data_IF_721638876572
#
_entry.id   IF_721638876572
#
_cell.length_a   1.000
_cell.length_b   1.000
_cell.length_c   1.000
_cell.angle_alpha   90.00
_cell.angle_beta   90.00
_cell.angle_gamma   90.00
#
_symmetry.space_group_name_H-M   'P 1'
#
loop_
_entity.id
_entity.type
_entity.pdbx_description
1 polymer ?
#
# COMPACT_ATOMS: atom_id res chain seq x y z
N UNK A 1 16.84 15.18 -19.42
CA UNK A 1 16.29 14.57 -18.35
C UNK A 1 14.97 14.08 -18.64
N UNK A 2 14.50 12.52 -18.57
CA UNK A 2 13.38 12.13 -18.54
C UNK A 2 12.00 12.63 -17.48
N UNK A 3 10.86 12.76 -17.99
CA UNK A 3 9.54 13.10 -16.87
C UNK A 3 9.65 11.40 -16.36
N UNK A 4 9.43 11.94 -14.68
CA UNK A 4 9.03 10.67 -14.33
C UNK A 4 7.85 10.41 -14.44
N UNK A 5 7.34 8.44 -14.66
CA UNK A 5 6.18 8.59 -14.85
C UNK A 5 4.96 8.68 -13.82
N UNK A 6 3.43 8.40 -13.61
CA UNK A 6 2.91 8.93 -12.76
C UNK A 6 3.02 8.03 -11.67
N UNK A 7 3.20 6.76 -12.05
CA UNK A 7 3.59 5.21 -11.25
C UNK A 7 5.06 5.84 -10.27
N UNK A 8 6.17 6.70 -10.29
CA UNK A 8 7.56 6.81 -10.28
C UNK A 8 6.55 7.93 -9.28
N UNK A 9 6.41 8.73 -9.72
CA UNK A 9 5.59 10.17 -8.90
C UNK A 9 5.03 10.29 -7.67
N UNK A 10 4.01 8.91 -7.64
CA UNK A 10 3.41 8.33 -6.76
C UNK A 10 4.02 7.58 -5.82
N UNK A 11 4.96 6.60 -6.27
CA UNK A 11 5.70 5.97 -5.47
C UNK A 11 6.47 7.60 -4.50
N UNK A 12 7.28 7.71 -5.14
CA UNK A 12 8.03 9.27 -4.63
C UNK A 12 7.53 10.10 -3.34
N UNK A 13 6.28 10.22 -3.66
CA UNK A 13 5.42 11.28 -2.63
C UNK A 13 4.58 10.30 -1.37
N UNK A 14 4.25 8.96 -2.21
CA UNK A 14 3.43 8.31 -1.32
C UNK A 14 3.93 6.64 -0.62
N UNK A 15 5.06 6.45 -0.86
CA UNK A 15 5.64 5.09 -0.42
C UNK A 15 7.47 5.73 0.44
N UNK A 16 7.65 5.34 1.21
CA UNK A 16 8.85 6.03 2.51
C UNK A 16 9.88 5.24 3.00
N UNK A 17 9.93 4.07 3.35
CA UNK A 17 10.73 3.48 4.32
C UNK A 17 10.25 1.85 4.66
N UNK A 18 10.78 0.76 4.35
CA UNK A 18 10.21 -0.61 4.59
C UNK A 18 10.28 -0.59 6.01
N UNK A 19 9.71 -1.34 6.70
CA UNK A 19 9.48 -1.29 7.91
C UNK A 19 8.91 -2.68 8.66
N UNK A 20 9.46 -3.95 8.02
CA UNK A 20 9.49 -5.21 8.59
C UNK A 20 9.90 -5.28 9.67
N UNK A 21 10.73 -5.32 10.25
CA UNK A 21 11.34 -5.13 11.76
C UNK A 21 10.95 -4.18 12.78
N UNK A 22 10.01 -3.28 12.92
CA UNK A 22 9.14 -2.36 13.49
C UNK A 22 7.59 -3.42 13.07
N UNK A 23 6.84 -3.49 12.63
CA UNK A 23 6.06 -4.40 12.58
C UNK A 23 6.18 -5.75 13.28
N UNK A 24 7.34 -6.59 12.99
CA UNK A 24 7.40 -7.74 13.40
C UNK A 24 7.70 -7.40 15.38
N UNK A 25 8.20 -6.71 15.72
CA UNK A 25 8.32 -6.22 17.07
C UNK A 25 6.80 -5.40 17.74
N UNK A 26 6.59 -4.88 16.56
CA UNK A 26 4.90 -4.85 17.28
C UNK A 26 3.86 -6.14 17.35
N UNK A 27 4.32 -7.08 16.66
CA UNK A 27 3.64 -8.20 15.99
C UNK A 27 3.47 -8.85 17.36
N UNK A 28 5.20 -9.48 17.88
CA UNK A 28 5.60 -9.69 18.86
C UNK A 28 5.44 -9.20 20.16
N UNK A 29 5.01 -8.00 20.90
CA UNK A 29 4.63 -7.09 21.22
C UNK A 29 2.89 -7.03 21.51
N UNK A 30 2.26 -7.86 20.73
CA UNK A 30 0.94 -8.03 20.82
C UNK A 30 -0.10 -6.90 20.32
N UNK A 31 0.73 -5.46 19.62
CA UNK A 31 0.23 -4.09 19.71
C UNK A 31 -0.42 -4.38 18.12
N UNK A 32 -0.31 -5.22 17.33
CA UNK A 32 -0.93 -5.51 15.51
C UNK A 32 -2.38 -5.43 15.46
N UNK A 33 -2.95 -4.62 15.22
CA UNK A 33 -4.21 -4.67 15.04
C UNK A 33 -4.22 -5.89 13.60
N UNK A 34 -5.24 -7.11 13.84
CA UNK A 34 -5.15 -8.04 12.35
C UNK A 34 -5.43 -6.99 11.58
N UNK A 35 -4.97 -7.01 10.51
CA UNK A 35 -5.22 -6.39 8.96
C UNK A 35 -6.60 -6.61 8.61
N UNK A 36 -7.38 -5.43 7.76
CA UNK A 36 -8.57 -5.84 8.23
C UNK A 36 -8.86 -6.06 6.58
N UNK A 37 -8.37 -7.49 6.41
CA UNK A 37 -8.73 -8.41 5.41
C UNK A 37 -9.55 -9.71 5.88
N UNK A 38 -10.77 -9.39 5.59
CA UNK A 38 -11.34 -10.75 5.82
C UNK A 38 -11.26 -11.96 4.96
N UNK A 39 -10.63 -13.36 5.71
CA UNK A 39 -10.40 -14.34 4.87
C UNK A 39 -8.70 -13.96 3.75
N UNK A 40 -7.90 -13.28 4.06
CA UNK A 40 -7.12 -13.36 3.30
C UNK A 40 -6.16 -13.88 4.23
N UNK A 41 -5.62 -15.33 3.59
CA UNK A 41 -4.45 -15.89 3.81
C UNK A 41 -3.11 -15.80 3.05
N UNK A 42 -3.52 -14.73 2.82
CA UNK A 42 -2.23 -13.84 1.70
C UNK A 42 -0.62 -13.27 2.43
N UNK A 43 0.13 -14.12 2.75
CA UNK A 43 1.30 -14.10 3.74
C UNK A 43 2.10 -12.62 2.84
N UNK A 44 2.11 -11.75 3.69
CA UNK A 44 2.57 -10.38 3.96
C UNK A 44 4.08 -10.89 3.42
N UNK A 45 4.76 -10.68 2.42
CA UNK A 45 5.74 -10.53 2.49
C UNK A 45 7.42 -9.42 2.73
N UNK A 46 6.76 -7.68 2.84
CA UNK A 46 7.41 -6.95 2.77
C UNK A 46 6.11 -5.98 3.61
N UNK A 47 7.11 -5.05 4.59
CA UNK A 47 5.91 -3.73 5.28
C UNK A 47 6.46 -2.56 4.83
N UNK A 48 5.56 -1.77 4.46
CA UNK A 48 6.35 -0.51 3.56
C UNK A 48 5.62 0.43 4.72
N UNK A 49 5.88 1.94 5.48
CA UNK A 49 5.24 3.06 5.49
C UNK A 49 5.22 3.51 4.36
N UNK A 50 3.95 4.31 4.13
CA UNK A 50 3.23 4.94 3.25
C UNK A 50 1.94 6.04 3.99
N UNK A 51 1.83 7.04 2.96
CA UNK A 51 1.02 7.55 2.94
C UNK A 51 -0.50 7.79 2.98
N UNK A 52 -1.75 8.55 3.81
CA UNK A 52 -2.82 8.23 3.78
C UNK A 52 -3.67 8.25 2.76
N UNK A 53 -2.47 8.78 1.44
CA UNK A 53 -3.45 8.89 0.14
C UNK A 53 -3.46 7.19 -0.23
N UNK A 54 -2.09 7.11 -0.20
CA UNK A 54 -1.34 5.59 -0.54
C UNK A 54 -2.44 4.68 0.08
N UNK A 55 -2.67 4.70 0.90
CA UNK A 55 -2.81 3.78 2.22
C UNK A 55 -4.87 3.31 1.66
N UNK A 56 -5.25 4.73 1.36
CA UNK A 56 -6.90 4.32 0.96
C UNK A 56 -7.19 3.70 -0.38
N UNK A 57 -5.61 4.08 -1.01
CA UNK A 57 -5.89 3.64 -2.93
C UNK A 57 -5.64 1.86 -2.90
N UNK A 58 -4.37 1.72 -1.74
CA UNK A 58 -4.45 -0.09 -1.64
C UNK A 58 -5.14 -0.64 -1.19
N UNK A 59 -5.82 0.10 0.02
CA UNK A 59 -7.33 -0.75 0.55
C UNK A 59 -8.19 -0.97 -0.64
N UNK A 60 -8.93 0.07 -1.47
CA UNK A 60 -9.43 -0.20 -2.51
C UNK A 60 -9.12 -0.93 -3.02
N UNK A 61 -7.64 -1.22 -3.72
CA UNK A 61 -7.02 -2.53 -4.28
C UNK A 61 -7.27 -3.96 -3.66
N UNK A 62 -7.65 -3.82 -2.27
CA UNK A 62 -7.78 -5.56 -1.68
C UNK A 62 -6.54 -5.76 -0.95
N UNK A 63 -5.34 -4.46 -0.81
CA UNK A 63 -3.88 -4.89 -0.34
C UNK A 63 -4.31 -5.16 1.49
N UNK A 64 -2.92 -5.68 2.12
CA UNK A 64 -3.41 -5.13 3.48
C UNK A 64 -2.52 -4.01 4.13
N UNK A 65 -3.47 -3.41 4.75
CA UNK A 65 -3.15 -1.76 5.37
C UNK A 65 -3.30 -2.03 6.68
N UNK A 66 -2.43 -1.60 7.54
CA UNK A 66 -2.11 -2.08 9.04
C UNK A 66 -2.64 0.36 9.26
N UNK A 67 -3.40 0.37 10.10
CA UNK A 67 -3.72 1.50 10.84
C UNK A 67 -2.95 1.80 12.32
N UNK A 68 -2.26 2.43 12.67
CA UNK A 68 -1.27 2.70 14.18
C UNK A 68 -1.46 4.21 14.04
N UNK A 69 -2.85 5.17 14.81
CA UNK A 69 -3.39 6.54 14.86
C UNK A 69 -2.99 6.74 13.20
N UNK A 70 -1.88 7.64 13.01
CA UNK A 70 -1.62 8.57 11.76
C UNK A 70 -0.54 7.97 10.94
N UNK A 71 -0.30 6.37 11.13
CA UNK A 71 0.48 5.63 10.34
C UNK A 71 0.17 4.65 9.85
N UNK A 72 0.52 4.49 8.44
CA UNK A 72 -0.14 3.36 7.43
C UNK A 72 0.92 2.53 7.30
N UNK A 73 0.64 1.10 7.84
CA UNK A 73 2.22 0.56 6.97
C UNK A 73 1.37 -0.52 6.12
N UNK A 74 1.48 -0.60 4.88
CA UNK A 74 1.24 -1.30 3.43
C UNK A 74 1.97 -2.64 3.78
N UNK A 75 0.87 -3.64 3.68
CA UNK A 75 1.79 -5.12 3.68
C UNK A 75 1.94 -5.59 2.33
N UNK A 76 2.97 -5.35 1.56
CA UNK A 76 3.56 -5.72 0.08
C UNK A 76 3.27 -6.99 -0.09
N UNK A 77 2.13 -8.22 -0.83
CA UNK A 77 1.90 -9.59 -1.08
C UNK A 77 3.07 -10.27 -1.93
N UNK A 78 3.22 -9.44 -3.31
CA UNK A 78 4.03 -10.05 -4.53
C UNK A 78 5.51 -9.94 -4.35
N UNK A 79 6.36 -9.74 -2.79
CA UNK A 79 7.32 -9.18 -2.93
C UNK A 79 8.59 -9.94 -2.54
N UNK A 80 8.93 -10.93 -4.39
CA UNK A 80 10.02 -11.74 -3.99
C UNK A 80 10.70 -11.06 -5.19
N UNK A 81 11.89 -9.95 -4.90
CA UNK A 81 12.87 -9.28 -5.67
C UNK A 81 12.33 -8.43 -6.81
N UNK A 82 10.84 -7.79 -6.81
CA UNK A 82 10.54 -7.39 -7.89
C UNK A 82 10.74 -6.24 -7.22
N UNK A 83 10.99 -5.14 -8.17
CA UNK A 83 11.15 -3.08 -7.86
C UNK A 83 9.34 -2.55 -7.20
N UNK A 84 9.20 -1.90 -6.91
CA UNK A 84 8.05 -1.17 -6.62
C UNK A 84 7.22 -0.54 -7.68
N UNK A 85 8.05 -0.46 -8.39
CA UNK A 85 7.85 -0.16 -9.72
C UNK A 85 6.83 -0.97 -10.93
N UNK A 86 7.20 -2.37 -10.94
CA UNK A 86 6.51 -3.34 -10.90
C UNK A 86 5.29 -3.82 -10.28
N UNK A 87 4.79 -3.21 -9.21
CA UNK A 87 3.92 -3.61 -8.88
C UNK A 87 2.51 -3.03 -9.01
N UNK A 88 2.23 -4.28 -8.92
CA UNK A 88 0.34 -3.98 -10.09
C UNK A 88 -0.22 -3.11 -8.98
N UNK A 89 -0.36 -3.35 -7.60
CA UNK A 89 -1.06 -2.69 -6.70
C UNK A 89 -0.92 -1.03 -6.14
N UNK A 90 0.33 -0.59 -6.34
CA UNK A 90 1.07 0.80 -6.67
C UNK A 90 0.81 1.36 -8.00
N UNK A 91 0.45 0.65 -9.36
CA UNK A 91 0.46 0.78 -10.29
C UNK A 91 -1.04 0.95 -10.51
N UNK A 92 -2.25 0.34 -9.98
CA UNK A 92 -3.73 0.64 -9.76
C UNK A 92 -3.89 1.67 -9.22
N UNK A 93 -2.95 2.12 -7.79
CA UNK A 93 -3.04 3.22 -6.79
C UNK A 93 -2.55 4.66 -7.88
N UNK A 94 -1.94 4.66 -8.45
CA UNK A 94 -1.13 5.55 -8.93
C UNK A 94 -2.16 6.22 -10.44
N UNK A 95 -3.39 5.55 -10.33
CA UNK A 95 -4.29 5.62 -11.61
C UNK A 95 -5.26 6.71 -10.86
N UNK A 96 -5.57 7.90 -11.60
CA UNK A 96 -6.18 8.97 -10.82
C UNK A 96 -7.35 8.67 -10.58
N UNK A 97 -8.30 8.73 -9.77
CA UNK A 97 -9.90 7.79 -9.65
C UNK A 97 -10.71 8.18 -10.79
N UNK A 98 -11.28 7.08 -11.80
CA UNK A 98 -12.33 7.76 -12.87
C UNK A 98 -13.32 8.42 -12.06
N UNK A 99 -13.25 9.45 -13.25
CA UNK A 99 -14.75 10.10 -12.25
C UNK A 99 -16.08 9.74 -12.46
N UNK A 100 -17.05 9.38 -11.39
CA UNK A 100 -17.95 8.71 -11.30
C UNK A 100 -18.66 8.68 -13.03
N UNK A 101 -19.04 7.82 -13.63
CA UNK A 101 -19.60 7.84 -15.07
C UNK A 101 -21.36 8.81 -14.34
N UNK A 102 -20.98 9.67 -15.90
CA UNK A 102 -22.39 10.67 -15.68
C UNK A 102 -23.75 10.20 -15.48
N UNK A 103 -24.05 10.04 -14.08
CA UNK A 103 -25.27 9.57 -14.18
C UNK A 103 -26.09 10.83 -15.18
N UNK A 104 -26.80 9.54 -16.48
CA UNK A 104 -27.65 10.29 -17.45
C UNK A 104 -28.88 11.26 -16.44
N UNK A 105 -29.12 12.39 -16.97
CA UNK A 105 -30.52 12.86 -16.75
C UNK A 105 -31.55 12.75 -17.56
#
# INVERSE_FOLDING_TARGET
MKRPSALQRFIAENVFSRCGQAVTRLSEAGLLPRPEIPGSEAEVREWWLVSPLAARALRAAGEPVLQFCELYLWGRTQARGSSLEDDPALAAAAKPAEPPAPTGW
#
